data_IF_889734515953
#
_entry.id   IF_889734515953
#
_cell.length_a   1.000
_cell.length_b   1.000
_cell.length_c   1.000
_cell.angle_alpha   90.00
_cell.angle_beta   90.00
_cell.angle_gamma   90.00
#
_symmetry.space_group_name_H-M   'P 1'
#
loop_
_entity.id
_entity.type
_entity.pdbx_description
1 polymer ?
#
# COMPACT_ATOMS: atom_id res chain seq x y z
N UNK A 1 4.81 11.85 7.08
CA UNK A 1 4.44 12.05 8.11
C UNK A 1 3.61 13.36 8.65
N UNK A 2 2.69 13.84 7.64
CA UNK A 2 1.70 14.88 8.27
C UNK A 2 1.97 15.63 9.96
N UNK A 3 2.29 16.09 10.42
CA UNK A 3 2.52 15.63 11.82
C UNK A 3 1.41 17.26 12.23
N UNK A 4 1.00 17.89 10.86
CA UNK A 4 0.09 19.20 11.26
C UNK A 4 -1.72 18.92 11.82
N UNK A 5 -1.99 17.52 11.35
CA UNK A 5 -3.11 17.32 11.95
C UNK A 5 -3.11 16.61 13.70
N UNK A 6 -2.18 15.98 14.21
CA UNK A 6 -2.04 15.23 14.98
C UNK A 6 -2.43 15.76 16.69
N UNK A 7 -3.50 15.71 17.28
CA UNK A 7 -3.99 16.42 18.86
C UNK A 7 -3.75 15.23 19.89
N UNK A 8 -3.23 16.31 20.55
CA UNK A 8 -2.73 16.19 21.79
C UNK A 8 -3.19 16.33 23.56
N UNK A 9 -3.19 15.65 23.79
CA UNK A 9 -3.41 15.84 25.89
C UNK A 9 -2.80 16.51 26.27
N UNK A 10 -3.10 17.33 26.96
CA UNK A 10 -2.53 18.44 27.47
C UNK A 10 -2.73 18.03 29.35
N UNK A 11 -1.49 18.02 30.00
CA UNK A 11 -1.75 17.97 31.51
C UNK A 11 -2.22 19.20 32.10
N UNK A 12 -2.96 18.90 33.42
CA UNK A 12 -3.36 20.68 33.87
C UNK A 12 -2.25 21.34 34.25
N UNK A 13 -0.97 20.71 34.78
CA UNK A 13 0.23 22.11 34.57
C UNK A 13 0.56 22.61 33.80
N UNK A 14 0.57 22.29 32.45
CA UNK A 14 0.65 22.72 31.73
C UNK A 14 -0.45 23.61 30.92
N UNK A 15 -1.66 23.13 30.76
CA UNK A 15 -2.88 24.17 30.70
C UNK A 15 -2.76 25.52 31.58
N UNK A 16 -2.41 25.69 32.81
CA UNK A 16 -1.98 26.37 33.96
C UNK A 16 -0.86 27.41 33.10
N UNK A 17 0.43 26.97 32.84
CA UNK A 17 1.50 27.92 32.46
C UNK A 17 1.00 28.11 30.65
N UNK A 18 0.30 27.55 30.13
CA UNK A 18 0.08 28.01 28.63
C UNK A 18 -1.10 29.15 29.16
N UNK A 19 -2.04 28.76 30.05
CA UNK A 19 -2.99 30.37 30.31
C UNK A 19 -2.50 31.06 31.09
N UNK A 20 -1.40 31.23 31.45
CA UNK A 20 -0.83 32.90 32.12
C UNK A 20 -0.01 33.27 30.96
N UNK A 21 0.35 32.49 29.82
CA UNK A 21 0.99 32.39 28.49
C UNK A 21 0.05 33.58 27.48
N UNK A 22 -1.27 33.69 27.71
CA UNK A 22 -2.40 33.81 26.84
C UNK A 22 -3.14 35.43 26.98
N UNK A 23 -2.17 35.67 28.49
CA UNK A 23 -2.21 37.56 29.13
C UNK A 23 -0.64 38.36 28.32
N UNK A 24 -0.40 37.93 28.01
CA UNK A 24 1.18 38.32 27.61
C UNK A 24 0.96 38.96 26.86
N UNK A 25 1.03 40.64 26.22
CA UNK A 25 0.93 41.37 25.14
C UNK A 25 2.42 40.97 24.44
N UNK A 26 2.48 40.47 23.01
CA UNK A 26 3.80 40.62 22.34
C UNK A 26 3.61 39.01 22.08
N UNK A 27 2.71 38.26 22.16
CA UNK A 27 2.85 36.75 21.67
C UNK A 27 1.93 37.12 19.79
N UNK A 28 2.41 36.47 19.04
CA UNK A 28 2.48 36.45 17.53
C UNK A 28 0.92 36.25 17.29
N UNK A 29 0.59 36.97 16.77
CA UNK A 29 -1.03 36.99 16.24
C UNK A 29 -1.69 35.56 16.48
N UNK A 30 -1.63 34.81 15.07
CA UNK A 30 -1.76 33.79 15.07
C UNK A 30 -1.23 32.62 16.01
N UNK A 31 -0.30 32.51 16.97
CA UNK A 31 -0.11 31.77 17.92
C UNK A 31 -1.57 32.16 19.20
N UNK A 32 -1.84 33.52 19.05
CA UNK A 32 -2.72 33.91 20.58
C UNK A 32 -4.20 33.38 20.12
N UNK A 33 -4.39 33.57 18.47
CA UNK A 33 -5.65 33.56 17.80
C UNK A 33 -5.84 32.48 18.40
N UNK A 34 -4.90 30.59 17.71
CA UNK A 34 -5.04 29.74 17.82
C UNK A 34 -5.53 29.14 19.44
N UNK A 35 -4.51 29.61 20.52
CA UNK A 35 -4.65 29.67 21.86
C UNK A 35 -5.58 29.98 22.55
N UNK A 36 -6.11 31.21 22.38
CA UNK A 36 -7.32 31.35 23.15
C UNK A 36 -8.64 30.51 22.38
N UNK A 37 -8.71 29.93 21.55
CA UNK A 37 -10.09 28.92 20.52
C UNK A 37 -9.83 27.90 21.48
N UNK A 38 -8.47 27.55 21.53
CA UNK A 38 -8.25 26.26 22.10
C UNK A 38 -7.97 25.76 23.68
N UNK A 39 -7.85 27.10 24.42
CA UNK A 39 -7.60 26.98 26.16
C UNK A 39 -8.88 27.83 26.58
N UNK A 40 -9.69 26.85 27.40
CA UNK A 40 -10.77 27.20 27.55
C UNK A 40 -10.57 27.53 29.43
N UNK A 41 -12.18 28.40 30.28
CA UNK A 41 -11.38 28.45 32.07
C UNK A 41 -11.86 27.42 32.52
N UNK A 42 -13.13 27.04 31.87
CA UNK A 42 -13.18 25.86 32.31
C UNK A 42 -12.64 24.55 32.61
N UNK A 43 -12.15 24.02 33.04
CA UNK A 43 -11.14 22.69 33.27
C UNK A 43 -12.32 21.40 33.53
N UNK A 44 -13.44 21.46 32.44
CA UNK A 44 -13.92 20.15 32.94
C UNK A 44 -12.63 18.79 32.43
N UNK A 45 -12.77 17.88 33.82
CA UNK A 45 -12.16 16.68 33.72
C UNK A 45 -12.01 15.81 32.32
N UNK A 46 -12.23 16.40 31.12
CA UNK A 46 -11.75 15.73 30.17
C UNK A 46 -10.70 16.22 29.25
N UNK A 47 -9.28 15.87 29.87
CA UNK A 47 -8.03 16.75 29.27
C UNK A 47 -8.20 17.06 27.90
N UNK A 48 -7.36 18.59 28.17
CA UNK A 48 -7.76 19.61 27.25
C UNK A 48 -6.38 19.13 25.64
N UNK A 49 -7.06 18.99 24.73
CA UNK A 49 -6.07 18.52 23.33
C UNK A 49 -6.22 19.96 22.50
N UNK A 50 -5.16 19.64 22.80
CA UNK A 50 -4.54 21.21 21.58
C UNK A 50 -3.62 20.22 20.10
N UNK A 51 -3.87 20.69 19.31
CA UNK A 51 -2.56 20.42 18.09
C UNK A 51 -1.50 20.85 18.34
N UNK A 52 -0.49 19.57 18.41
CA UNK A 52 0.29 19.80 18.67
C UNK A 52 1.41 21.25 17.74
N UNK A 53 1.05 21.17 16.48
CA UNK A 53 1.53 22.19 15.58
C UNK A 53 1.96 23.52 16.67
N UNK A 54 0.30 23.82 17.42
CA UNK A 54 0.48 24.86 18.12
C UNK A 54 1.56 24.84 19.14
N UNK A 55 1.74 24.07 19.92
CA UNK A 55 2.50 24.04 21.10
C UNK A 55 3.75 24.10 20.21
N UNK A 56 4.28 23.55 19.36
CA UNK A 56 5.86 23.36 18.31
C UNK A 56 6.53 24.87 17.87
N UNK A 57 4.74 25.71 17.70
CA UNK A 57 4.96 26.80 17.36
C UNK A 57 5.53 28.04 18.76
N UNK A 58 4.67 27.44 19.40
CA UNK A 58 5.28 27.99 21.11
C UNK A 58 6.34 27.68 21.94
N UNK A 59 7.13 26.56 21.70
CA UNK A 59 8.24 26.73 21.85
C UNK A 59 9.51 26.69 21.23
N UNK A 60 9.23 27.20 19.85
CA UNK A 60 9.64 27.74 19.35
C UNK A 60 10.00 29.38 19.47
N UNK A 61 9.03 29.94 19.34
CA UNK A 61 8.70 31.57 20.01
C UNK A 61 9.47 31.19 21.17
N UNK A 62 9.13 30.66 22.23
CA UNK A 62 9.94 30.83 23.53
C UNK A 62 11.39 30.65 23.38
N UNK A 63 12.23 30.03 22.63
CA UNK A 63 13.34 29.66 22.15
C UNK A 63 13.72 31.12 21.07
N UNK A 64 13.08 31.85 20.69
CA UNK A 64 13.56 33.38 20.12
C UNK A 64 13.65 34.47 20.87
N UNK A 65 14.73 35.33 20.52
CA UNK A 65 15.31 36.11 21.77
C UNK A 65 14.12 37.08 21.56
N UNK A 66 13.45 37.73 21.14
CA UNK A 66 12.16 38.10 21.57
C UNK A 66 10.98 37.54 22.48
N UNK A 67 10.88 36.23 22.12
CA UNK A 67 10.11 35.77 23.20
C UNK A 67 10.89 35.47 24.60
N UNK A 68 12.10 35.51 24.55
CA UNK A 68 12.99 35.42 25.78
C UNK A 68 12.56 36.30 26.60
N UNK A 69 13.07 37.80 25.87
CA UNK A 69 13.31 38.89 25.98
C UNK A 69 11.80 39.49 27.09
N UNK A 70 10.39 38.86 26.20
CA UNK A 70 9.00 39.16 26.59
C UNK A 70 8.45 38.13 27.60
N UNK A 71 9.10 37.12 27.87
CA UNK A 71 9.08 36.21 29.06
C UNK A 71 9.90 36.33 30.49
N UNK A 72 11.03 37.21 30.29
CA UNK A 72 11.72 37.87 31.09
C UNK A 72 11.11 38.92 31.85
N UNK A 73 10.51 39.54 30.87
CA UNK A 73 10.07 41.11 31.24
C UNK A 73 8.63 40.29 32.79
N UNK A 74 8.33 39.19 32.62
CA UNK A 74 7.00 39.12 33.00
C UNK A 74 7.40 37.69 34.26
N UNK A 75 8.46 37.93 34.18
CA UNK A 75 9.06 36.92 35.62
C UNK A 75 8.65 35.73 35.45
N UNK A 76 8.81 34.99 33.72
CA UNK A 76 8.40 33.70 33.23
C UNK A 76 9.67 33.19 33.05
N UNK A 77 9.82 32.02 32.93
CA UNK A 77 11.17 31.23 32.66
C UNK A 77 11.15 30.45 31.08
N UNK A 78 12.10 30.99 30.43
CA UNK A 78 11.65 30.61 29.15
C UNK A 78 12.16 28.61 28.38
N UNK A 79 12.75 28.46 30.07
CA UNK A 79 12.70 26.39 30.00
C UNK A 79 11.65 26.29 29.88
N UNK A 80 10.72 26.47 30.76
CA UNK A 80 9.10 26.06 30.72
C UNK A 80 8.40 25.79 29.74
N UNK A 81 8.93 27.14 28.90
CA UNK A 81 7.76 26.93 28.13
C UNK A 81 8.72 26.35 26.59
N UNK A 82 10.13 26.22 26.59
CA UNK A 82 10.74 25.56 25.35
C UNK A 82 10.44 24.14 25.37
N UNK A 83 10.06 23.24 25.94
CA UNK A 83 10.09 21.82 26.02
C UNK A 83 8.62 21.19 26.20
N UNK A 84 7.63 22.72 26.05
CA UNK A 84 6.03 22.06 26.21
C UNK A 84 5.78 21.26 24.96
N UNK A 85 6.37 20.93 23.98
CA UNK A 85 5.46 20.18 22.91
C UNK A 85 6.05 18.78 22.95
N UNK A 86 7.03 18.79 23.81
CA UNK A 86 7.65 17.12 23.67
C UNK A 86 6.85 16.67 25.19
N UNK A 87 6.96 17.32 26.02
CA UNK A 87 6.37 17.40 27.89
C UNK A 87 4.80 16.52 26.88
N UNK A 88 4.42 17.31 26.12
CA UNK A 88 2.54 16.86 25.47
C UNK A 88 2.69 15.93 24.73
N UNK A 89 3.52 15.46 24.00
CA UNK A 89 4.10 14.67 23.43
C UNK A 89 3.87 12.95 23.97
N UNK A 90 4.14 13.06 24.97
CA UNK A 90 4.13 11.73 26.01
C UNK A 90 3.06 11.32 26.22
N UNK A 91 1.66 11.90 26.09
CA UNK A 91 0.34 11.17 26.34
C UNK A 91 -0.44 11.41 24.89
N UNK A 92 -0.75 9.94 23.74
CA UNK A 92 -1.30 10.30 23.27
C UNK A 92 -3.19 10.45 23.33
N UNK A 93 -3.57 11.50 23.10
CA UNK A 93 -5.06 11.87 23.38
C UNK A 93 -6.13 11.17 23.47
N UNK A 94 -7.00 10.08 24.25
CA UNK A 94 -8.19 9.45 24.17
C UNK A 94 -8.57 9.63 23.31
N UNK A 95 -8.96 10.47 22.57
CA UNK A 95 -9.77 10.75 21.04
C UNK A 95 -9.24 10.02 20.11
N UNK A 96 -7.89 10.19 19.67
CA UNK A 96 -7.06 9.63 18.87
C UNK A 96 -7.18 8.14 18.43
N UNK A 97 -7.89 7.92 17.42
CA UNK A 97 -8.10 6.87 16.97
C UNK A 97 -6.82 6.25 16.11
N UNK A 98 -5.41 5.72 16.60
CA UNK A 98 -5.03 4.98 16.62
C UNK A 98 -5.68 4.47 15.06
N UNK A 99 -4.64 4.46 13.77
CA UNK A 99 -5.09 3.34 12.64
C UNK A 99 -4.58 2.23 12.78
N UNK A 100 -6.12 1.12 12.58
CA UNK A 100 -5.82 -0.05 12.47
C UNK A 100 -4.26 -0.58 12.53
N UNK A 101 -3.98 -1.66 13.21
CA UNK A 101 -2.49 -2.15 13.12
C UNK A 101 -3.12 -2.88 11.63
N UNK A 102 -2.22 -2.67 10.99
CA UNK A 102 -1.60 -3.54 9.61
C UNK A 102 -0.62 -4.31 10.09
N UNK A 103 -0.85 -5.73 10.34
CA UNK A 103 0.25 -6.84 10.46
C UNK A 103 1.24 -7.01 9.80
N UNK A 104 2.63 -7.08 9.58
CA UNK A 104 3.40 -7.02 8.45
C UNK A 104 3.14 -8.32 7.66
N UNK A 105 2.69 -8.44 6.13
CA UNK A 105 2.24 -8.71 5.49
C UNK A 105 3.63 -10.73 5.62
N UNK A 106 2.72 -11.90 6.12
CA UNK A 106 3.24 -13.11 5.99
C UNK A 106 4.45 -13.30 4.44
N UNK A 107 5.32 -13.72 4.59
CA UNK A 107 6.11 -14.11 3.20
C UNK A 107 5.66 -14.77 2.31
N UNK A 108 4.62 -15.42 2.50
CA UNK A 108 3.70 -16.28 1.74
C UNK A 108 3.26 -15.17 1.16
N UNK A 109 2.90 -14.04 1.67
CA UNK A 109 1.63 -13.08 0.57
C UNK A 109 2.51 -12.39 0.23
N UNK A 110 3.80 -11.96 0.80
CA UNK A 110 4.88 -11.02 -0.52
C UNK A 110 5.36 -12.21 -1.14
N UNK A 111 5.60 -13.24 -0.97
CA UNK A 111 5.99 -14.08 -2.93
C UNK A 111 5.12 -13.98 -3.98
N UNK A 112 3.92 -14.20 -2.74
CA UNK A 112 2.70 -13.90 -3.87
C UNK A 112 2.43 -12.37 -4.88
N UNK A 113 2.68 -11.14 -3.84
CA UNK A 113 2.78 -10.29 -4.52
C UNK A 113 3.67 -9.97 -5.77
N UNK A 114 5.07 -10.22 -5.15
CA UNK A 114 6.51 -10.03 -5.72
C UNK A 114 6.30 -10.99 -7.14
N UNK A 115 5.34 -12.00 -7.20
CA UNK A 115 5.14 -12.82 -8.55
C UNK A 115 3.65 -12.43 -9.35
N UNK A 116 2.92 -11.42 -8.91
CA UNK A 116 2.33 -10.58 -9.61
C UNK A 116 2.31 -9.87 -10.31
N UNK A 117 3.63 -8.46 -9.40
CA UNK A 117 4.46 -7.59 -10.14
C UNK A 117 5.34 -7.93 -11.34
N UNK A 118 5.83 -9.28 -11.20
CA UNK A 118 6.90 -9.80 -12.09
C UNK A 118 5.97 -10.09 -13.36
N UNK A 119 4.44 -10.48 -13.35
CA UNK A 119 3.87 -11.05 -14.35
C UNK A 119 3.69 -9.73 -14.72
N UNK A 120 2.95 -8.33 -14.14
CA UNK A 120 2.48 -7.32 -14.83
C UNK A 120 3.38 -6.53 -15.10
N UNK A 121 4.56 -6.83 -14.93
CA UNK A 121 5.99 -6.16 -15.77
C UNK A 121 6.58 -6.88 -17.12
N UNK A 122 6.21 -8.22 -17.26
CA UNK A 122 6.61 -8.99 -18.57
C UNK A 122 5.37 -8.81 -19.44
N UNK A 123 4.36 -8.65 -19.48
CA UNK A 123 2.92 -8.35 -19.60
C UNK A 123 3.40 -6.85 -20.64
N UNK A 124 3.63 -5.73 -19.47
CA UNK A 124 4.25 -4.32 -20.13
C UNK A 124 5.30 -4.58 -21.39
N UNK A 125 6.60 -5.11 -21.16
CA UNK A 125 7.68 -5.29 -21.78
C UNK A 125 7.29 -5.87 -23.13
N UNK A 126 6.74 -6.82 -23.00
CA UNK A 126 6.33 -7.45 -23.92
C UNK A 126 4.80 -6.98 -25.14
N UNK A 127 4.04 -6.13 -24.45
CA UNK A 127 2.76 -5.13 -25.41
C UNK A 127 4.00 -4.09 -26.12
N UNK A 128 4.87 -3.27 -25.05
CA UNK A 128 5.88 -2.81 -25.52
C UNK A 128 7.11 -3.00 -26.99
N UNK A 129 7.54 -4.18 -26.85
CA UNK A 129 8.41 -4.95 -27.96
C UNK A 129 7.48 -5.27 -29.35
N UNK A 130 5.77 -5.21 -28.83
CA UNK A 130 5.33 -5.40 -29.62
C UNK A 130 4.92 -4.30 -30.97
N UNK A 131 4.22 -3.13 -30.33
CA UNK A 131 4.22 -2.04 -30.75
C UNK A 131 5.63 -1.41 -31.45
N UNK A 132 6.79 -1.03 -30.68
CA UNK A 132 8.04 -0.96 -31.87
C UNK A 132 8.07 -1.84 -33.04
N UNK A 133 8.37 -3.60 -32.61
CA UNK A 133 7.96 -4.34 -34.15
C UNK A 133 7.65 -3.66 -35.13
N UNK A 134 6.28 -3.86 -34.70
CA UNK A 134 5.45 -3.07 -35.54
C UNK A 134 5.56 -1.57 -36.67
N UNK A 135 5.86 -0.68 -35.62
CA UNK A 135 6.29 0.10 -36.22
C UNK A 135 7.74 -0.17 -37.16
N UNK A 136 8.56 -0.37 -36.65
CA UNK A 136 9.72 -0.93 -37.37
C UNK A 136 9.40 -1.91 -38.80
N UNK A 137 8.48 -2.94 -38.44
CA UNK A 137 8.37 -3.67 -39.79
C UNK A 137 7.74 -2.90 -40.90
N UNK A 138 6.35 -1.96 -40.44
CA UNK A 138 5.83 -1.30 -41.79
C UNK A 138 6.80 0.07 -41.54
N UNK A 139 7.83 0.48 -40.95
CA UNK A 139 8.49 1.42 -41.97
C UNK A 139 9.86 0.95 -43.25
N UNK A 140 9.71 -0.09 -42.59
CA UNK A 140 10.42 -1.48 -42.96
C UNK A 140 9.79 -2.04 -45.06
N UNK A 141 8.81 -2.29 -44.12
CA UNK A 141 7.47 -2.99 -45.56
C UNK A 141 7.08 -1.74 -46.54
N UNK A 142 7.46 -0.08 -46.11
CA UNK A 142 7.18 0.87 -47.04
C UNK A 142 8.51 1.34 -47.26
N UNK A 143 9.38 0.78 -46.80
CA UNK A 143 10.71 1.03 -47.74
C UNK A 143 10.83 0.24 -49.07
N UNK A 144 10.52 -0.94 -48.91
CA UNK A 144 10.52 -1.88 -49.85
C UNK A 144 9.68 -1.52 -51.27
N UNK A 145 8.27 -0.75 -50.91
CA UNK A 145 7.60 -0.67 -51.81
C UNK A 145 7.80 0.67 -52.33
N UNK A 146 8.69 1.65 -52.62
CA UNK A 146 9.04 2.24 -52.62
C UNK A 146 8.17 4.03 -52.45
N UNK A 147 8.31 3.90 -51.36
CA UNK A 147 6.72 4.92 -50.71
C UNK A 147 7.54 6.18 -50.30
N UNK A 148 6.78 7.53 -50.86
CA UNK A 148 7.66 8.90 -50.31
C UNK A 148 7.64 8.63 -48.70
N UNK A 149 8.75 9.13 -47.96
CA UNK A 149 8.91 9.19 -46.39
C UNK A 149 7.60 9.66 -45.69
N UNK A 150 6.70 9.84 -46.33
CA UNK A 150 5.88 10.85 -45.50
C UNK A 150 4.80 9.61 -45.37
N UNK A 151 4.81 9.17 -46.35
CA UNK A 151 3.31 7.89 -46.20
C UNK A 151 4.43 6.57 -45.19
N UNK A 152 5.66 5.88 -45.05
CA UNK A 152 6.08 5.26 -44.60
C UNK A 152 5.87 5.44 -43.00
N UNK A 153 6.04 7.16 -42.49
CA UNK A 153 6.24 7.60 -41.46
C UNK A 153 4.21 7.22 -40.95
N UNK A 154 3.10 7.62 -41.42
CA UNK A 154 2.05 7.42 -41.02
C UNK A 154 1.46 6.17 -41.22
N UNK A 155 2.13 5.34 -42.11
CA UNK A 155 1.56 3.45 -42.54
C UNK A 155 2.74 2.93 -40.78
N UNK A 156 3.27 3.42 -40.33
CA UNK A 156 4.44 2.74 -39.18
C UNK A 156 3.62 3.50 -37.92
N UNK A 157 3.27 4.31 -37.54
CA UNK A 157 2.45 5.12 -36.65
C UNK A 157 0.57 4.59 -36.51
N UNK A 158 0.16 3.95 -37.59
CA UNK A 158 -0.97 3.86 -37.95
C UNK A 158 -1.07 2.18 -37.25
N UNK A 159 0.02 1.62 -37.66
CA UNK A 159 0.53 0.25 -37.40
C UNK A 159 0.59 0.28 -35.85
N UNK A 160 1.39 0.73 -35.39
CA UNK A 160 1.77 0.81 -33.66
C UNK A 160 0.33 1.71 -32.82
N UNK A 161 -0.10 2.45 -33.42
CA UNK A 161 -1.71 2.75 -32.46
C UNK A 161 -2.45 1.15 -32.73
N UNK A 162 -2.80 1.10 -33.83
CA UNK A 162 -3.69 -0.46 -34.30
C UNK A 162 -3.24 -1.78 -33.19
N UNK A 163 -1.81 -1.97 -32.95
CA UNK A 163 -1.22 -2.70 -31.88
C UNK A 163 -1.89 -2.47 -30.47
N UNK A 164 -1.23 -0.97 -29.95
CA UNK A 164 -1.14 -0.45 -28.81
C UNK A 164 -3.01 -0.94 -28.19
N UNK A 165 -3.70 -0.33 -29.34
CA UNK A 165 -5.26 -0.44 -28.73
C UNK A 165 -5.55 -1.66 -28.66
N UNK A 166 -5.05 -2.68 -29.29
CA UNK A 166 -5.30 -4.31 -29.31
C UNK A 166 -4.68 -4.89 -27.70
N UNK A 167 -3.70 -4.59 -27.34
CA UNK A 167 -3.13 -4.97 -26.21
C UNK A 167 -3.69 -4.25 -25.13
N UNK A 168 -4.55 -3.06 -25.39
CA UNK A 168 -4.91 -2.10 -24.42
C UNK A 168 -6.40 -2.61 -23.91
N UNK A 169 -6.83 -3.51 -25.14
CA UNK A 169 -8.09 -4.25 -24.87
C UNK A 169 -7.87 -5.65 -24.04
N UNK A 170 -6.88 -6.05 -24.75
CA UNK A 170 -6.51 -7.29 -24.14
C UNK A 170 -6.39 -7.29 -22.74
N UNK A 171 -5.58 -6.04 -21.88
CA UNK A 171 -5.14 -5.55 -20.67
C UNK A 171 -6.37 -5.93 -20.16
N UNK A 172 -7.24 -4.69 -20.26
CA UNK A 172 -9.06 -4.22 -20.07
C UNK A 172 -9.27 -5.76 -19.27
N UNK A 173 -9.35 -6.50 -20.65
CA UNK A 173 -10.23 -8.23 -20.07
C UNK A 173 -9.58 -8.99 -19.13
N UNK A 174 -8.39 -8.93 -19.38
CA UNK A 174 -7.17 -9.55 -18.29
C UNK A 174 -7.70 -8.65 -16.67
N UNK A 175 -8.07 -7.60 -16.49
CA UNK A 175 -7.77 -6.92 -15.73
C UNK A 175 -9.07 -7.08 -14.91
N UNK A 176 -10.55 -6.87 -15.93
CA UNK A 176 -11.70 -7.19 -15.45
C UNK A 176 -12.27 -8.23 -15.29
N UNK A 177 -10.90 -9.90 -15.67
CA UNK A 177 -11.38 -10.88 -15.18
C UNK A 177 -10.54 -10.98 -13.80
N UNK A 178 -9.54 -10.37 -13.72
CA UNK A 178 -8.91 -10.06 -12.00
C UNK A 178 -9.50 -9.43 -10.73
N UNK A 179 -10.15 -8.66 -11.52
CA UNK A 179 -10.84 -7.79 -10.31
C UNK A 179 -12.52 -8.69 -9.85
N UNK A 180 -12.80 -9.87 -10.41
CA UNK A 180 -13.94 -10.55 -10.20
C UNK A 180 -13.01 -12.23 -9.77
N UNK A 181 -12.17 -12.28 -10.10
CA UNK A 181 -11.20 -13.57 -9.19
C UNK A 181 -10.84 -13.08 -7.76
N UNK A 182 -11.19 -11.89 -7.36
CA UNK A 182 -10.73 -11.20 -6.07
C UNK A 182 -12.06 -10.98 -5.35
N UNK A 183 -12.97 -10.73 -6.24
CA UNK A 183 -14.14 -10.50 -5.16
C UNK A 183 -14.45 -11.90 -4.17
N UNK A 184 -14.28 -12.46 -3.18
CA UNK A 184 -14.78 -13.31 -2.31
C UNK A 184 -16.08 -13.91 -2.68
N UNK A 185 -16.09 -14.90 -3.59
CA UNK A 185 -17.98 -14.98 -3.55
C UNK A 185 -18.30 -15.24 -2.28
N UNK A 186 -19.42 -14.06 -2.12
CA UNK A 186 -20.49 -14.58 -0.54
C UNK A 186 -21.14 -15.86 -0.94
N UNK A 187 -20.82 -16.25 -0.38
CA UNK A 187 -21.62 -17.61 -0.32
C UNK A 187 -22.77 -17.69 -0.07
N UNK A 188 -23.51 -18.13 -1.12
CA UNK A 188 -24.80 -17.76 -1.38
C UNK A 188 -25.21 -19.00 -0.28
N UNK A 189 -25.05 -18.89 1.10
CA UNK A 189 -25.57 -20.06 1.96
C UNK A 189 -27.03 -19.57 1.93
N UNK A 190 -27.79 -20.48 1.27
CA UNK A 190 -29.72 -19.94 1.86
C UNK A 190 -30.23 -20.96 1.36
N UNK A 191 -30.14 -22.57 1.30
CA UNK A 191 -31.52 -23.38 1.71
C UNK A 191 -31.39 -24.51 1.45
N UNK A 192 -30.72 -25.20 2.73
CA UNK A 192 -31.10 -26.43 2.95
C UNK A 192 -32.70 -27.42 2.46
N UNK A 193 -32.69 -27.90 1.85
CA UNK A 193 -33.96 -28.85 1.57
C UNK A 193 -33.84 -30.04 1.99
N UNK A 194 -34.73 -29.42 4.07
CA UNK A 194 -35.03 -30.53 4.57
C UNK A 194 -36.30 -30.98 3.36
N UNK A 195 -35.88 -32.41 3.02
CA UNK A 195 -37.18 -32.95 2.58
C UNK A 195 -36.60 -34.38 2.79
N UNK A 196 -38.27 -35.54 3.62
CA UNK A 196 -37.34 -36.18 4.24
C UNK A 196 -37.48 -37.78 4.21
N UNK A 197 -36.99 -38.28 4.51
CA UNK A 197 -36.42 -39.81 4.62
C UNK A 197 -38.06 -40.32 4.67
N UNK A 198 -38.35 -41.18 3.74
CA UNK A 198 -38.82 -42.47 3.80
C UNK A 198 -38.52 -43.52 3.09
N UNK A 199 -38.25 -44.54 3.76
CA UNK A 199 -38.01 -46.08 3.30
C UNK A 199 -39.77 -46.73 2.40
N UNK A 200 -39.24 -47.72 1.57
CA UNK A 200 -38.71 -48.47 1.21
C UNK A 200 -39.02 -49.39 -0.12
N UNK A 201 -38.24 -49.80 -1.21
CA UNK A 201 -38.22 -51.06 -1.09
C UNK A 201 -37.64 -51.34 -2.69
N UNK A 202 -36.72 -51.89 -2.44
CA UNK A 202 -35.76 -52.96 -3.59
C UNK A 202 -37.02 -53.88 -4.14
N UNK A 203 -36.33 -54.96 -5.27
CA UNK A 203 -34.97 -54.46 -6.24
C UNK A 203 -35.39 -55.09 -7.16
N UNK A 204 -34.57 -55.36 -8.25
CA UNK A 204 -34.13 -55.97 -9.94
C UNK A 204 -33.25 -55.37 -10.61
N UNK A 205 -32.17 -56.54 -10.79
CA UNK A 205 -31.40 -56.86 -12.10
C UNK A 205 -31.19 -55.58 -13.31
N UNK A 206 -30.18 -55.78 -13.96
CA UNK A 206 -28.94 -56.35 -14.10
C UNK A 206 -27.89 -55.76 -14.59
N UNK A 207 -26.58 -56.21 -15.13
CA UNK A 207 -25.34 -55.24 -15.65
C UNK A 207 -25.52 -54.86 -17.32
N UNK A 208 -24.75 -54.22 -17.41
CA UNK A 208 -23.73 -54.31 -18.88
C UNK A 208 -22.93 -53.13 -18.41
N UNK A 209 -21.73 -53.30 -19.64
CA UNK A 209 -20.26 -53.13 -19.13
C UNK A 209 -19.61 -51.78 -19.97
N UNK A 210 -18.57 -51.04 -19.89
CA UNK A 210 -17.96 -50.13 -20.36
C UNK A 210 -17.18 -49.65 -21.80
N UNK A 211 -17.87 -48.83 -22.41
CA UNK A 211 -17.39 -48.76 -23.75
C UNK A 211 -15.92 -47.72 -23.58
N UNK A 212 -14.81 -48.00 -23.73
CA UNK A 212 -13.87 -47.23 -24.22
C UNK A 212 -13.58 -46.98 -25.79
N UNK A 213 -13.82 -45.80 -26.20
CA UNK A 213 -13.10 -45.21 -27.65
C UNK A 213 -12.60 -44.34 -27.02
N UNK A 214 -11.18 -43.64 -26.85
CA UNK A 214 -9.84 -44.22 -27.70
C UNK A 214 -10.15 -42.32 -28.58
N UNK A 215 -9.78 -41.53 -29.03
CA UNK A 215 -8.47 -41.32 -29.22
C UNK A 215 -7.96 -40.05 -28.82
N UNK A 216 -6.88 -39.84 -27.69
CA UNK A 216 -5.48 -40.43 -27.95
C UNK A 216 -5.09 -39.24 -29.04
N UNK A 217 -3.69 -38.88 -28.67
CA UNK A 217 -2.29 -39.37 -27.97
C UNK A 217 -1.73 -38.33 -28.42
N UNK A 218 -1.01 -37.80 -26.92
CA UNK A 218 0.69 -37.69 -26.56
C UNK A 218 1.26 -36.63 -27.20
N UNK A 219 1.76 -35.88 -26.65
CA UNK A 219 3.18 -36.25 -25.08
C UNK A 219 3.74 -34.92 -25.17
N UNK A 220 4.95 -35.22 -24.40
CA UNK A 220 4.62 -35.17 -22.73
C UNK A 220 5.95 -34.27 -21.58
N UNK A 221 4.99 -34.21 -20.92
CA UNK A 221 6.00 -34.75 -19.67
C UNK A 221 8.08 -34.13 -19.48
N UNK A 222 8.41 -32.73 -19.52
CA UNK A 222 9.72 -32.20 -18.86
C UNK A 222 9.87 -31.86 -17.34
N UNK A 223 8.70 -32.28 -16.28
CA UNK A 223 9.22 -31.71 -15.31
C UNK A 223 9.59 -32.17 -14.17
N UNK A 224 9.82 -33.55 -14.10
CA UNK A 224 10.45 -34.35 -12.83
C UNK A 224 11.48 -35.03 -12.82
N UNK A 225 12.47 -34.37 -13.16
CA UNK A 225 13.95 -35.17 -13.71
C UNK A 225 14.91 -34.12 -13.53
N UNK A 226 15.34 -33.24 -12.27
CA UNK A 226 16.29 -32.47 -11.55
C UNK A 226 15.98 -32.37 -10.42
N UNK A 227 16.45 -33.26 -9.30
CA UNK A 227 16.27 -33.48 -8.03
C UNK A 227 17.17 -34.87 -7.50
N UNK A 228 18.02 -35.05 -8.19
CA UNK A 228 19.00 -36.01 -8.00
C UNK A 228 21.00 -35.85 -8.80
N UNK A 229 21.62 -36.07 -7.79
CA UNK A 229 23.02 -35.41 -7.53
C UNK A 229 23.75 -34.38 -7.37
N UNK A 230 23.90 -33.74 -6.36
CA UNK A 230 25.52 -33.89 -5.89
C UNK A 230 25.52 -33.98 -4.22
N UNK A 231 26.09 -35.22 -3.68
CA UNK A 231 26.40 -35.73 -2.61
C UNK A 231 27.60 -36.17 -2.66
N UNK A 232 28.74 -35.98 -3.28
CA UNK A 232 29.96 -36.81 -2.83
C UNK A 232 31.21 -36.23 -2.86
N UNK A 233 31.78 -36.25 -1.91
CA UNK A 233 33.11 -36.18 -1.67
C UNK A 233 33.69 -34.54 -1.66
N UNK A 234 34.46 -34.02 -0.88
CA UNK A 234 36.25 -33.59 -0.64
C UNK A 234 36.23 -33.68 1.11
N UNK A 235 37.09 -34.70 1.04
CA UNK A 235 37.82 -34.48 2.26
C UNK A 235 39.56 -34.72 2.07
N UNK A 236 39.99 -33.93 2.74
CA UNK A 236 41.49 -33.13 2.80
C UNK A 236 41.58 -32.23 3.51
N UNK A 237 42.01 -32.65 4.93
CA UNK A 237 43.67 -32.69 5.23
C UNK A 237 44.07 -31.86 4.85
N UNK A 238 44.87 -31.06 5.53
CA UNK A 238 46.23 -30.83 5.98
C UNK A 238 46.66 -29.48 7.02
N UNK A 239 46.61 -29.77 8.48
CA UNK A 239 48.20 -29.97 8.93
C UNK A 239 49.25 -28.22 8.72
N UNK A 240 49.08 -27.75 10.10
CA UNK A 240 50.41 -27.68 10.27
C UNK A 240 51.45 -26.78 9.50
N UNK A 241 52.13 -26.03 9.59
CA UNK A 241 53.45 -25.09 10.43
C UNK A 241 53.66 -23.50 10.40
N UNK A 242 53.81 -23.66 12.06
CA UNK A 242 55.16 -22.72 12.19
C UNK A 242 55.03 -21.23 11.95
#
# INVERSE_FOLDING_TARGET
MDTSSTTVSVPAHLHAALYELNDITGLPDEIASQLNIAIKPELDDSASELRYDLLRRISQWAQSSEGRDILKERGLSSSDYSMIALLAGTVTSPSAKLPPYKPPLTPEEQAILKSKERKAISALINGFLSVIGVGVAGWWAGGSIGMRQDHKALLSVFGAIAVAITEAVLYCIWQWRYDRALQPTHKRSAKRKKIEISSETDPKMEPTPPTSAATGVEQPEEFLRRRHVQAHGDGRDNTESS
#
